data_IF_035557440117
#
_entry.id   IF_035557440117
#
_cell.length_a   1.000
_cell.length_b   1.000
_cell.length_c   1.000
_cell.angle_alpha   90.00
_cell.angle_beta   90.00
_cell.angle_gamma   90.00
#
_symmetry.space_group_name_H-M   'P 1'
#
loop_
_entity.id
_entity.type
_entity.pdbx_description
1 polymer ?
#
# COMPACT_ATOMS: atom_id res chain seq x y z
N UNK A 1 -11.88 -1.55 -18.15
CA UNK A 1 -10.83 -0.69 -17.65
C UNK A 1 -9.64 -0.27 -18.50
N UNK A 2 -8.56 0.15 -17.97
CA UNK A 2 -7.49 0.42 -19.27
C UNK A 2 -6.08 -0.07 -18.29
N UNK A 3 -5.55 -0.85 -19.06
CA UNK A 3 -4.28 -2.16 -18.51
C UNK A 3 -3.40 -1.22 -17.94
N UNK A 4 -3.21 -0.45 -18.61
CA UNK A 4 -1.79 0.75 -18.01
C UNK A 4 -2.16 1.46 -16.99
N UNK A 5 -3.18 1.86 -16.22
CA UNK A 5 -3.31 2.35 -14.99
C UNK A 5 -3.55 0.91 -13.86
N UNK A 6 -3.92 0.01 -14.40
CA UNK A 6 -3.88 -1.77 -13.85
C UNK A 6 -2.80 -1.88 -13.62
N UNK A 7 -1.44 -1.75 -14.47
CA UNK A 7 -0.33 -1.96 -14.05
C UNK A 7 0.24 -0.97 -13.36
N UNK A 8 -0.21 0.17 -13.10
CA UNK A 8 0.75 1.22 -11.90
C UNK A 8 0.03 0.93 -10.65
N UNK A 9 -1.19 0.76 -10.79
CA UNK A 9 -1.81 0.36 -9.52
C UNK A 9 -1.41 -0.89 -9.04
N UNK A 10 -0.65 -1.75 -9.67
CA UNK A 10 -0.20 -2.94 -9.05
C UNK A 10 0.96 -2.77 -8.51
N UNK A 11 1.67 -1.85 -9.48
CA UNK A 11 3.19 -1.55 -9.33
C UNK A 11 3.56 -0.25 -7.75
N UNK A 12 2.77 -0.05 -7.76
CA UNK A 12 2.46 0.95 -6.81
C UNK A 12 2.47 -0.05 -5.08
N UNK A 13 1.17 -0.97 -5.22
CA UNK A 13 0.38 -1.58 -4.25
C UNK A 13 2.07 -2.54 -4.15
N UNK A 14 3.01 -3.08 -5.05
CA UNK A 14 3.71 -4.03 -4.87
C UNK A 14 5.41 -3.18 -3.88
N UNK A 15 5.25 -1.90 -4.54
CA UNK A 15 6.62 -1.05 -3.80
C UNK A 15 5.93 -1.29 -2.38
N UNK A 16 4.72 -0.47 -2.33
CA UNK A 16 3.88 -0.19 -0.37
C UNK A 16 4.55 -1.30 0.02
N UNK A 17 3.59 -2.29 -0.61
CA UNK A 17 4.43 -4.17 0.77
C UNK A 17 5.59 -3.99 0.66
N UNK A 18 6.51 -4.12 -0.10
CA UNK A 18 8.13 -4.40 -0.42
C UNK A 18 8.49 -3.26 0.63
N UNK A 19 8.68 -2.02 0.61
CA UNK A 19 8.00 -0.78 1.46
C UNK A 19 8.17 -1.41 3.11
N UNK A 20 7.13 -2.02 3.34
CA UNK A 20 6.80 -2.40 4.63
C UNK A 20 7.97 -3.75 5.25
N UNK A 21 8.33 -4.74 3.99
CA UNK A 21 8.84 -5.91 4.20
C UNK A 21 10.15 -5.20 4.76
N UNK A 22 11.29 -4.37 4.08
CA UNK A 22 11.84 -3.76 4.24
C UNK A 22 12.37 -3.29 5.52
N UNK A 23 11.47 -2.44 6.12
CA UNK A 23 10.75 -1.92 7.33
C UNK A 23 11.19 -3.03 8.55
N UNK A 24 10.45 -4.42 8.42
CA UNK A 24 10.67 -5.39 9.34
C UNK A 24 11.81 -5.87 9.31
N UNK A 25 12.63 -6.14 8.01
CA UNK A 25 13.73 -7.00 7.97
C UNK A 25 14.57 -5.82 8.39
N UNK A 26 14.41 -4.33 8.50
CA UNK A 26 15.57 -3.75 9.34
C UNK A 26 14.96 -3.74 10.72
N UNK A 27 14.26 -4.07 11.35
CA UNK A 27 13.82 -3.22 12.24
C UNK A 27 13.84 -4.91 13.27
N UNK A 28 14.28 -6.37 12.76
CA UNK A 28 14.38 -7.54 13.35
C UNK A 28 16.30 -7.82 13.37
N UNK A 29 16.60 -8.85 13.70
CA UNK A 29 17.76 -9.23 14.49
C UNK A 29 17.88 -10.62 13.78
N UNK A 30 16.90 -11.55 12.92
CA UNK A 30 17.43 -12.70 12.06
C UNK A 30 16.80 -12.43 11.22
N UNK A 31 16.90 -13.29 9.88
CA UNK A 31 16.11 -13.52 8.84
C UNK A 31 14.98 -14.39 9.27
N UNK A 32 15.03 -15.01 10.05
CA UNK A 32 13.89 -16.12 10.29
C UNK A 32 13.22 -15.46 10.96
N UNK A 33 13.16 -14.35 11.90
CA UNK A 33 12.25 -13.62 12.50
C UNK A 33 11.40 -12.68 11.75
N UNK A 34 12.37 -12.18 10.41
CA UNK A 34 11.34 -11.16 9.78
C UNK A 34 10.44 -12.42 8.77
N UNK A 35 10.93 -13.52 8.23
CA UNK A 35 9.68 -14.10 7.43
C UNK A 35 8.41 -14.55 8.26
N UNK A 36 8.63 -14.83 9.84
CA UNK A 36 7.63 -15.35 10.94
C UNK A 36 6.78 -14.16 10.85
N UNK A 37 7.20 -12.75 10.70
CA UNK A 37 6.38 -11.50 10.79
C UNK A 37 5.65 -10.92 9.61
N UNK A 38 6.33 -11.74 8.14
CA UNK A 38 5.38 -11.25 6.98
C UNK A 38 3.93 -11.65 7.11
N UNK A 39 3.24 -12.68 7.03
CA UNK A 39 1.95 -12.67 7.58
C UNK A 39 1.47 -12.13 8.97
N UNK A 40 1.75 -11.43 9.77
CA UNK A 40 1.28 -10.64 10.17
C UNK A 40 1.41 -9.49 9.84
N UNK A 41 1.84 -8.76 8.95
CA UNK A 41 2.03 -8.05 8.34
C UNK A 41 0.86 -7.53 7.58
N UNK A 42 0.31 -8.55 6.85
CA UNK A 42 -1.04 -8.44 5.91
C UNK A 42 -2.36 -7.43 7.22
N UNK A 43 -2.05 -7.59 8.24
CA UNK A 43 -2.90 -6.96 9.46
C UNK A 43 -2.54 -5.30 8.65
N UNK A 44 -1.29 -4.51 8.74
CA UNK A 44 -0.68 -3.16 9.21
C UNK A 44 -1.10 -3.25 7.50
N UNK A 45 -1.11 -3.64 6.52
CA UNK A 45 -1.61 -3.78 5.10
C UNK A 45 -2.59 -3.11 4.54
N UNK A 46 -3.49 -3.79 5.49
CA UNK A 46 -4.84 -3.91 5.35
C UNK A 46 -5.27 -2.36 6.19
N UNK A 47 -4.46 -1.91 7.33
CA UNK A 47 -5.03 -0.91 8.45
C UNK A 47 -4.22 0.35 8.05
N UNK A 48 -3.13 0.04 7.60
CA UNK A 48 -2.34 1.41 6.80
C UNK A 48 -2.89 1.74 5.47
N UNK A 49 -3.63 1.48 5.07
CA UNK A 49 -4.23 1.29 4.02
C UNK A 49 -4.20 1.37 2.57
N UNK A 50 -2.88 1.04 2.24
CA UNK A 50 -2.25 0.78 0.93
C UNK A 50 -3.18 -0.32 0.28
N UNK A 51 -4.24 -1.38 1.13
CA UNK A 51 -4.61 -2.17 0.07
C UNK A 51 -6.31 -1.20 -0.41
N UNK A 52 -6.74 -0.99 0.80
CA UNK A 52 -7.72 0.11 0.99
C UNK A 52 -8.09 0.75 -0.51
N UNK A 53 -6.71 1.61 -0.23
CA UNK A 53 -6.83 3.03 -1.88
C UNK A 53 -5.81 2.32 -3.18
N UNK A 54 -5.55 1.13 -2.97
CA UNK A 54 -5.30 0.55 -3.73
C UNK A 54 -6.23 -0.13 -4.94
N UNK A 55 -6.95 -1.06 -4.42
CA UNK A 55 -8.35 -1.73 -4.44
C UNK A 55 -9.26 -0.37 -4.89
N UNK A 56 -9.48 1.13 -4.10
CA UNK A 56 -10.26 1.78 -4.66
C UNK A 56 -10.12 2.51 -6.20
N UNK A 57 -8.52 2.67 -6.35
CA UNK A 57 -7.85 2.97 -7.43
C UNK A 57 -7.81 1.87 -8.84
N UNK A 58 -7.84 0.53 -8.65
CA UNK A 58 -8.37 -0.53 -9.13
C UNK A 58 -9.61 -0.31 -9.75
N UNK A 59 -10.50 -0.79 -8.93
CA UNK A 59 -12.22 -0.46 -9.08
C UNK A 59 -12.48 0.98 -9.90
N UNK A 60 -12.18 2.18 -9.41
CA UNK A 60 -12.39 3.00 -10.77
C UNK A 60 -11.35 2.96 -12.00
N UNK A 61 -10.48 2.65 -11.93
CA UNK A 61 -9.83 2.09 -13.26
C UNK A 61 -10.57 1.06 -13.87
N UNK A 62 -11.16 -0.08 -13.17
CA UNK A 62 -11.71 -0.82 -14.30
C UNK A 62 -13.72 -0.68 -14.69
N UNK A 63 -14.02 0.22 -13.46
CA UNK A 63 -15.64 0.04 -14.09
C UNK A 63 -15.87 1.63 -13.68
N UNK A 64 -14.96 2.43 -13.73
CA UNK A 64 -15.24 3.79 -14.07
C UNK A 64 -16.19 4.70 -12.46
N UNK A 65 -16.13 5.59 -13.17
CA UNK A 65 -16.99 6.76 -11.79
C UNK A 65 -18.33 6.45 -11.59
N UNK A 66 -18.97 6.16 -12.85
CA UNK A 66 -20.50 6.52 -12.53
C UNK A 66 -21.06 4.71 -11.60
N UNK A 67 -20.08 3.49 -11.45
CA UNK A 67 -20.78 2.92 -10.81
C UNK A 67 -20.90 3.32 -8.90
N UNK A 68 -22.40 3.23 -9.01
CA UNK A 68 -22.55 3.78 -7.40
C UNK A 68 -22.35 2.44 -6.15
N UNK A 69 -22.93 1.06 -6.21
CA UNK A 69 -23.30 0.13 -5.62
C UNK A 69 -21.75 -0.30 -5.51
N UNK A 70 -20.88 -0.56 -5.83
CA UNK A 70 -19.75 -0.55 -5.23
C UNK A 70 -18.94 0.51 -4.62
N UNK A 71 -19.56 1.30 -5.26
CA UNK A 71 -18.81 2.64 -4.48
C UNK A 71 -19.00 2.98 -3.07
N UNK A 72 -20.59 2.64 -3.00
CA UNK A 72 -21.24 2.62 -1.70
C UNK A 72 -20.49 1.16 -0.75
N UNK A 73 -20.15 0.15 -0.72
CA UNK A 73 -20.09 -0.80 -0.34
C UNK A 73 -18.20 -0.74 -0.02
N UNK A 74 -17.43 -0.05 -0.52
CA UNK A 74 -15.96 0.21 -0.58
C UNK A 74 -15.40 1.29 0.30
N UNK A 75 -16.78 2.35 0.11
CA UNK A 75 -16.48 3.75 0.68
C UNK A 75 -15.53 4.69 -0.45
N UNK A 76 -15.40 4.13 -1.61
CA UNK A 76 -14.62 4.80 -2.66
C UNK A 76 -15.19 5.70 -3.07
N UNK A 77 -14.99 7.31 -2.90
CA UNK A 77 -15.54 8.37 -3.56
C UNK A 77 -14.57 8.54 -4.43
N UNK A 78 -15.26 8.77 -5.93
CA UNK A 78 -14.74 9.38 -6.90
C UNK A 78 -13.66 11.05 -6.86
N UNK A 79 -14.70 11.72 -6.08
CA UNK A 79 -13.64 13.18 -5.06
C UNK A 79 -12.62 13.03 -4.79
N UNK A 80 -12.14 11.62 -4.55
CA UNK A 80 -11.33 11.59 -3.63
C UNK A 80 -9.82 10.90 -4.07
N UNK A 81 -9.91 10.62 -5.33
CA UNK A 81 -9.06 9.60 -6.27
C UNK A 81 -7.77 10.46 -5.77
N UNK A 82 -7.51 11.70 -6.05
CA UNK A 82 -6.42 12.68 -5.57
C UNK A 82 -5.78 12.22 -4.31
N UNK A 83 -6.47 11.84 -3.40
CA UNK A 83 -6.37 11.42 -2.44
C UNK A 83 -5.35 10.03 -1.65
N UNK A 84 -6.59 9.23 -2.66
CA UNK A 84 -5.96 7.60 -2.65
C UNK A 84 -4.95 7.87 -3.26
N UNK A 85 -4.44 7.80 -4.19
CA UNK A 85 -2.78 8.19 -5.03
C UNK A 85 -2.15 9.08 -4.02
N UNK A 86 -2.32 10.20 -3.21
CA UNK A 86 -1.49 10.81 -2.49
C UNK A 86 -0.97 9.93 -1.20
N UNK A 87 -1.98 9.27 -0.57
CA UNK A 87 -1.97 8.84 0.60
C UNK A 87 -0.57 7.82 0.01
N UNK A 88 -1.44 6.68 -0.98
CA UNK A 88 0.09 5.55 -1.76
C UNK A 88 1.43 5.76 -1.77
N UNK A 89 1.59 7.48 -2.21
CA UNK A 89 2.96 7.58 -2.23
C UNK A 89 3.46 8.08 -0.96
N UNK A 90 2.56 9.23 -0.33
CA UNK A 90 3.29 9.29 1.49
C UNK A 90 3.65 8.18 2.06
N UNK A 91 2.39 6.86 2.17
CA UNK A 91 3.19 5.89 2.61
C UNK A 91 4.48 5.50 2.50
N UNK A 92 4.91 5.02 0.93
CA UNK A 92 5.68 4.96 0.95
C UNK A 92 6.87 5.46 1.31
N UNK A 93 6.79 6.56 0.96
CA UNK A 93 8.11 7.95 1.45
C UNK A 93 8.34 7.50 2.85
N UNK A 94 7.03 7.47 3.85
CA UNK A 94 7.05 7.15 5.52
C UNK A 94 7.88 6.02 5.71
N UNK A 95 7.62 4.43 4.60
CA UNK A 95 7.80 3.51 5.24
C UNK A 95 9.44 3.27 4.81
N UNK A 96 9.69 4.28 3.74
CA UNK A 96 11.38 4.25 3.32
C UNK A 96 11.95 5.05 3.97
N UNK A 97 11.84 6.13 4.60
CA UNK A 97 12.32 7.15 5.10
C UNK A 97 12.57 6.26 7.12
N UNK A 98 11.54 5.72 7.29
CA UNK A 98 11.59 4.96 8.64
C UNK A 98 12.51 3.67 8.43
N UNK A 99 12.74 3.32 7.69
CA UNK A 99 13.55 1.93 7.22
C UNK A 99 15.33 2.56 7.28
N UNK A 100 15.09 3.60 6.21
CA UNK A 100 16.57 4.06 6.48
C UNK A 100 17.14 4.25 7.98
N UNK A 101 16.07 5.20 9.10
CA UNK A 101 16.25 5.68 10.32
C UNK A 101 16.91 4.75 11.21
N UNK A 102 15.93 3.74 11.07
CA UNK A 102 16.33 2.22 11.69
C UNK A 102 17.45 1.23 10.88
N UNK A 103 17.87 1.48 9.72
CA UNK A 103 18.64 0.79 9.62
C UNK A 103 20.45 1.90 10.27
N UNK A 104 20.33 3.12 10.39
CA UNK A 104 21.40 4.35 10.73
C UNK A 104 21.63 3.79 12.28
N UNK A 105 20.19 3.51 12.97
CA UNK A 105 20.12 3.34 14.35
C UNK A 105 21.11 2.39 14.83
N UNK A 106 21.37 1.17 13.98
CA UNK A 106 21.79 -0.28 13.95
C UNK A 106 22.92 -0.40 13.75
N UNK A 107 23.41 0.06 12.23
CA UNK A 107 24.81 0.51 12.06
C UNK A 107 25.60 1.58 13.11
#
# INVERSE_FOLDING_TARGET
GNIFYWFLTSWVLNISSVSLAQLVGAAVNSGAQAIQMMPLLFVPQMWLCALKYGVNLAYFNEFGFDYTQLSEINDAKSSLVGLDIGILLGLIIVLRTATNVVLKRKA
#
